data_IF_305122946329
#
_entry.id   IF_305122946329
#
_cell.length_a   1.000
_cell.length_b   1.000
_cell.length_c   1.000
_cell.angle_alpha   90.00
_cell.angle_beta   90.00
_cell.angle_gamma   90.00
#
_symmetry.space_group_name_H-M   'P 1'
#
loop_
_entity.id
_entity.type
_entity.pdbx_description
1 polymer ?
#
# COMPACT_ATOMS: atom_id res chain seq x y z
N UNK A 1 -22.04 9.39 -11.64
CA UNK A 1 -21.40 8.78 -12.00
C UNK A 1 -22.13 7.11 -12.48
N UNK A 2 -21.63 6.29 -12.75
CA UNK A 2 -22.18 4.94 -12.78
C UNK A 2 -21.21 4.44 -11.91
N UNK A 3 -21.56 3.75 -10.55
CA UNK A 3 -20.41 3.33 -9.81
C UNK A 3 -20.91 1.49 -9.37
N UNK A 4 -21.83 0.92 -10.16
CA UNK A 4 -22.77 -0.39 -10.37
C UNK A 4 -22.91 -1.09 -11.69
N UNK A 5 -21.63 -1.34 -12.18
CA UNK A 5 -21.55 -2.10 -13.17
C UNK A 5 -20.40 -2.38 -13.59
N UNK A 6 -19.80 -3.83 -13.84
CA UNK A 6 -19.54 -4.61 -15.01
C UNK A 6 -18.96 -5.74 -14.65
N UNK A 7 -18.78 -6.97 -15.42
CA UNK A 7 -18.18 -8.08 -14.75
C UNK A 7 -18.15 -9.22 -13.42
N UNK A 8 -18.93 -10.02 -13.08
CA UNK A 8 -19.00 -11.01 -12.22
C UNK A 8 -17.63 -11.22 -12.03
N UNK A 9 -16.81 -10.85 -10.50
CA UNK A 9 -15.55 -11.37 -10.42
C UNK A 9 -15.58 -12.68 -10.76
N UNK A 10 -14.04 -12.86 -10.49
CA UNK A 10 -14.12 -14.60 -11.21
C UNK A 10 -13.59 -15.38 -9.75
N UNK A 11 -14.57 -16.03 -9.91
CA UNK A 11 -14.44 -16.89 -8.40
C UNK A 11 -13.20 -16.79 -7.74
N UNK A 12 -12.85 -16.41 -6.81
CA UNK A 12 -11.54 -17.08 -5.86
C UNK A 12 -12.05 -18.33 -5.19
N UNK A 13 -11.40 -19.27 -5.25
CA UNK A 13 -11.77 -20.79 -4.60
C UNK A 13 -11.43 -20.17 -2.75
N UNK A 14 -12.59 -20.60 -2.36
CA UNK A 14 -12.52 -19.55 -1.04
C UNK A 14 -12.31 -20.78 0.20
N UNK A 15 -11.07 -21.97 -0.13
CA UNK A 15 -10.84 -23.09 0.85
C UNK A 15 -9.65 -22.29 1.62
N UNK A 16 -9.51 -22.33 3.20
CA UNK A 16 -8.82 -22.26 3.75
C UNK A 16 -7.78 -21.40 3.94
N UNK A 17 -8.45 -19.57 3.47
CA UNK A 17 -7.23 -18.69 3.67
C UNK A 17 -7.05 -18.17 4.80
N UNK A 18 -6.09 -17.71 5.58
CA UNK A 18 -5.90 -17.43 6.78
C UNK A 18 -5.69 -15.94 6.71
N UNK A 19 -5.75 -14.98 5.48
CA UNK A 19 -5.44 -13.85 4.57
C UNK A 19 -7.00 -13.54 4.01
N UNK A 20 -7.73 -12.21 4.29
CA UNK A 20 -8.48 -11.59 3.19
C UNK A 20 -7.79 -11.51 2.33
N UNK A 21 -8.94 -11.62 0.87
CA UNK A 21 -8.66 -11.31 -0.44
C UNK A 21 -8.73 -10.22 -1.08
N UNK A 22 -7.84 -9.88 -2.05
CA UNK A 22 -7.56 -8.70 -2.70
C UNK A 22 -8.31 -8.58 -3.92
N UNK A 23 -9.21 -7.79 -4.12
CA UNK A 23 -9.67 -8.00 -5.64
C UNK A 23 -9.34 -6.32 -6.49
N UNK A 24 -9.05 -6.67 -7.70
CA UNK A 24 -8.59 -5.69 -8.26
C UNK A 24 -9.67 -4.44 -8.67
N UNK A 25 -9.99 -3.05 -8.53
CA UNK A 25 -11.11 -2.51 -8.42
C UNK A 25 -11.10 -2.27 -10.15
N UNK A 26 -12.39 -2.67 -11.03
CA UNK A 26 -13.01 -2.80 -12.10
C UNK A 26 -13.67 -1.55 -12.96
N UNK A 27 -14.25 -0.67 -11.48
CA UNK A 27 -15.54 0.43 -11.97
C UNK A 27 -14.40 1.65 -12.57
N UNK A 28 -14.80 2.24 -13.63
CA UNK A 28 -14.40 3.04 -14.49
C UNK A 28 -13.53 4.19 -13.87
N UNK A 29 -14.98 5.12 -12.87
CA UNK A 29 -14.47 6.14 -11.78
C UNK A 29 -13.95 5.96 -11.10
N UNK A 30 -13.02 4.87 -10.40
CA UNK A 30 -12.23 4.96 -9.80
C UNK A 30 -10.81 3.91 -10.11
N UNK A 31 -10.94 4.06 -11.44
CA UNK A 31 -9.74 3.14 -12.00
C UNK A 31 -8.70 4.10 -12.70
N UNK A 32 -9.59 5.06 -13.35
CA UNK A 32 -9.00 6.40 -14.48
C UNK A 32 -7.72 6.85 -12.98
N UNK A 33 -6.61 7.70 -13.63
CA UNK A 33 -5.95 8.35 -12.66
C UNK A 33 -5.75 7.95 -10.99
N UNK A 34 -6.22 6.48 -10.82
CA UNK A 34 -5.89 5.75 -9.70
C UNK A 34 -4.33 5.94 -9.62
N UNK A 35 -3.69 5.71 -10.38
CA UNK A 35 -2.19 5.64 -10.32
C UNK A 35 -1.32 6.80 -9.30
N UNK A 36 -2.00 7.59 -9.46
CA UNK A 36 -1.39 8.77 -8.46
C UNK A 36 -1.62 8.07 -7.01
N UNK A 37 -3.04 7.42 -6.55
CA UNK A 37 -2.96 7.16 -5.03
C UNK A 37 -1.81 5.89 -4.85
N UNK A 38 -0.90 5.24 -5.48
CA UNK A 38 -0.54 3.95 -5.91
C UNK A 38 1.22 4.41 -4.25
N UNK A 39 1.20 3.80 -4.04
CA UNK A 39 1.98 3.62 -2.65
C UNK A 39 2.74 2.72 -3.12
N UNK A 40 4.61 2.91 -3.45
CA UNK A 40 5.12 1.32 -3.50
C UNK A 40 5.33 0.93 -1.58
N UNK A 41 4.44 0.16 -1.38
CA UNK A 41 5.12 -0.59 0.13
C UNK A 41 4.22 -1.99 0.06
N UNK A 42 4.50 -2.55 1.13
CA UNK A 42 4.21 -3.95 1.31
C UNK A 42 2.79 -3.78 1.76
N UNK A 43 2.07 -2.29 2.45
CA UNK A 43 0.29 -2.47 2.63
C UNK A 43 -0.15 -1.77 1.15
N UNK A 44 -1.43 -1.62 1.09
CA UNK A 44 -2.09 -0.92 0.36
C UNK A 44 -2.84 -0.28 0.98
N UNK A 45 -2.27 1.09 0.89
CA UNK A 45 -3.14 2.05 1.79
C UNK A 45 -4.07 3.08 1.73
N UNK A 46 -4.53 2.63 -0.21
CA UNK A 46 -5.96 3.29 -0.67
C UNK A 46 -6.88 1.86 -0.98
N UNK A 47 -7.80 1.18 -1.21
CA UNK A 47 -8.94 0.07 -1.77
C UNK A 47 -9.87 0.63 -1.94
N UNK A 48 -10.42 0.81 -3.16
CA UNK A 48 -11.24 1.55 -3.52
C UNK A 48 -12.40 0.29 -3.60
N UNK A 49 -12.24 -0.63 -3.66
CA UNK A 49 -13.58 -1.45 -3.36
C UNK A 49 -14.03 -1.37 -1.41
N UNK A 50 -13.32 -0.71 -0.71
CA UNK A 50 -13.71 -0.07 0.53
C UNK A 50 -14.76 0.59 0.27
N UNK A 51 -15.24 1.18 -0.74
CA UNK A 51 -16.54 2.37 -1.06
C UNK A 51 -17.03 1.10 -1.89
N UNK A 52 -18.32 0.60 -1.21
CA UNK A 52 -19.30 -0.51 -2.15
C UNK A 52 -19.84 -0.15 -2.74
N UNK A 53 -20.98 0.96 -1.90
CA UNK A 53 -22.40 1.47 -2.89
C UNK A 53 -22.23 2.87 -2.29
N UNK A 54 -21.53 3.54 -3.16
CA UNK A 54 -21.14 5.27 -3.36
C UNK A 54 -22.74 6.05 -3.84
N UNK A 55 -23.26 6.94 -2.88
CA UNK A 55 -24.38 7.61 -3.06
C UNK A 55 -23.97 8.75 -4.71
N UNK A 56 -22.76 9.40 -4.20
CA UNK A 56 -22.05 10.24 -4.49
C UNK A 56 -21.13 9.89 -4.70
N UNK A 57 -19.58 10.61 -5.16
CA UNK A 57 -18.44 10.74 -5.30
C UNK A 57 -17.73 11.68 -6.52
N UNK A 58 -16.84 12.23 -5.97
CA UNK A 58 -16.00 13.54 -6.61
C UNK A 58 -14.59 12.72 -6.81
N UNK A 59 -13.82 12.73 -8.00
CA UNK A 59 -12.42 12.89 -7.94
C UNK A 59 -12.00 13.48 -9.02
N UNK A 60 -10.78 14.41 -8.43
CA UNK A 60 -9.90 15.04 -9.36
C UNK A 60 -8.52 15.12 -9.10
N UNK A 61 -8.27 14.47 -10.44
CA UNK A 61 -6.44 14.36 -10.29
C UNK A 61 -5.77 15.01 -11.73
N UNK A 62 -4.66 15.67 -11.37
CA UNK A 62 -4.19 16.20 -12.46
C UNK A 62 -2.73 16.62 -11.64
N UNK A 63 -1.60 17.38 -13.06
CA UNK A 63 -0.81 17.72 -12.33
C UNK A 63 0.16 18.90 -13.19
N UNK A 64 0.12 20.13 -12.03
CA UNK A 64 0.67 21.42 -12.42
C UNK A 64 2.09 21.79 -11.88
N UNK A 65 2.77 21.59 -13.15
CA UNK A 65 4.32 21.96 -12.74
C UNK A 65 4.67 20.63 -12.29
N UNK A 66 5.64 21.08 -11.09
CA UNK A 66 6.18 19.81 -10.64
C UNK A 66 5.78 19.09 -9.22
N UNK A 67 4.04 19.62 -9.42
CA UNK A 67 2.86 19.39 -8.47
C UNK A 67 2.31 17.90 -9.52
N UNK A 68 2.07 16.58 -8.96
CA UNK A 68 0.90 15.61 -8.86
C UNK A 68 0.09 16.02 -7.54
N UNK A 69 -1.21 16.22 -8.10
CA UNK A 69 -2.10 16.34 -6.96
C UNK A 69 -3.62 15.19 -7.44
N UNK A 70 -4.16 14.52 -6.15
CA UNK A 70 -5.25 13.70 -6.48
C UNK A 70 -5.93 13.74 -5.02
N UNK A 71 -7.18 13.77 -5.18
CA UNK A 71 -8.61 14.23 -4.27
C UNK A 71 -9.31 12.80 -4.72
N UNK A 72 -10.18 12.03 -3.54
CA UNK A 72 -11.30 11.08 -3.86
C UNK A 72 -12.22 11.30 -2.68
N UNK A 73 -13.03 12.01 -3.04
CA UNK A 73 -14.38 11.88 -2.15
C UNK A 73 -15.61 10.85 -2.17
N UNK A 74 -16.04 10.38 -1.55
CA UNK A 74 -17.27 9.61 -1.91
C UNK A 74 -18.03 9.36 -0.43
N UNK A 75 -19.20 8.95 -0.65
CA UNK A 75 -20.60 8.75 0.52
C UNK A 75 -20.90 7.31 -0.11
N UNK A 76 -20.98 6.62 1.12
CA UNK A 76 -21.04 4.91 0.92
C UNK A 76 -22.09 4.58 1.55
N UNK A 77 -23.57 4.33 1.07
CA UNK A 77 -24.38 3.44 1.90
C UNK A 77 -24.26 1.98 2.32
N UNK A 78 -23.09 1.62 1.89
CA UNK A 78 -23.10 0.26 2.00
C UNK A 78 -22.90 -0.03 3.47
N UNK A 79 -21.96 0.97 4.11
CA UNK A 79 -21.76 0.85 5.63
C UNK A 79 -23.37 1.16 6.86
N UNK A 80 -24.16 1.34 6.00
CA UNK A 80 -25.38 1.48 6.83
C UNK A 80 -26.26 0.35 6.50
N UNK A 81 -26.08 -0.21 5.54
CA UNK A 81 -27.21 -1.67 4.89
C UNK A 81 -27.33 -2.38 5.93
N UNK A 82 -27.81 -2.20 7.26
CA UNK A 82 -27.31 -3.86 8.21
C UNK A 82 -29.18 -4.18 8.46
N UNK A 83 -28.78 -5.28 8.63
CA UNK A 83 -30.32 -6.08 8.59
C UNK A 83 -31.19 -5.50 10.06
N UNK A 84 -30.61 -5.58 11.32
CA UNK A 84 -31.18 -4.77 12.42
C UNK A 84 -31.69 -3.38 12.10
N UNK A 85 -32.96 -3.13 11.83
CA UNK A 85 -33.28 -1.97 11.25
C UNK A 85 -33.61 -1.04 13.02
N UNK A 86 -33.08 -1.41 13.97
CA UNK A 86 -33.22 -0.38 15.40
C UNK A 86 -31.51 -0.49 15.85
N UNK A 87 -30.87 -0.75 14.96
CA UNK A 87 -29.58 -0.08 15.49
C UNK A 87 -28.72 1.11 14.91
N UNK A 88 -28.15 1.85 15.68
CA UNK A 88 -27.80 2.96 15.12
C UNK A 88 -27.24 2.99 13.75
N UNK A 89 -26.60 2.33 13.20
CA UNK A 89 -25.80 2.15 11.71
C UNK A 89 -27.37 2.44 10.68
N UNK A 90 -28.13 1.53 11.12
CA UNK A 90 -29.32 1.54 9.78
C UNK A 90 -29.63 3.04 9.55
N UNK A 91 -29.11 3.06 8.08
CA UNK A 91 -29.60 4.02 6.80
C UNK A 91 -28.15 4.97 7.25
N UNK A 92 -27.22 4.84 7.84
CA UNK A 92 -26.45 5.79 8.17
C UNK A 92 -25.05 5.54 7.06
N UNK A 93 -24.60 6.44 6.28
CA UNK A 93 -23.51 6.40 5.40
C UNK A 93 -22.29 7.06 5.92
N UNK A 94 -21.15 5.89 5.46
CA UNK A 94 -19.58 6.11 5.59
C UNK A 94 -19.21 6.99 4.76
N UNK A 95 -18.46 8.32 5.02
CA UNK A 95 -17.85 9.61 4.20
C UNK A 95 -16.21 8.88 3.72
N UNK A 96 -15.34 8.93 2.76
CA UNK A 96 -14.54 8.79 2.63
C UNK A 96 -13.77 9.90 1.97
N UNK A 97 -12.84 10.29 2.39
CA UNK A 97 -11.61 11.19 1.60
C UNK A 97 -10.34 10.50 1.57
N UNK A 98 -9.55 10.64 0.62
CA UNK A 98 -8.43 9.99 0.12
C UNK A 98 -7.77 11.53 -0.79
N UNK A 99 -6.57 12.02 0.36
CA UNK A 99 -5.97 13.35 -0.59
C UNK A 99 -4.30 12.56 -0.88
N UNK A 100 -3.80 13.51 -1.95
CA UNK A 100 -2.69 12.86 -2.07
C UNK A 100 -1.48 14.04 -3.07
N UNK A 101 -0.10 14.69 -2.63
CA UNK A 101 0.77 15.42 -3.30
C UNK A 101 1.80 14.87 -3.38
N UNK A 102 2.28 14.92 -4.63
CA UNK A 102 3.09 14.46 -5.20
C UNK A 102 4.27 15.32 -5.64
N UNK A 103 5.53 15.63 -5.32
CA UNK A 103 6.46 17.01 -5.99
C UNK A 103 7.96 16.03 -7.03
N UNK A 104 7.93 16.18 -7.89
CA UNK A 104 8.58 15.71 -8.77
C UNK A 104 10.05 16.62 -8.33
N UNK A 105 10.89 15.99 -7.70
CA UNK A 105 12.69 16.05 -7.55
C UNK A 105 13.40 16.69 -8.95
N UNK A 106 13.23 15.63 -9.81
CA UNK A 106 14.06 15.56 -10.68
C UNK A 106 14.26 14.55 -11.45
N UNK A 107 14.41 13.66 -12.40
CA UNK A 107 13.90 12.55 -13.25
C UNK A 107 14.17 11.49 -12.53
N UNK A 108 12.86 10.90 -12.03
CA UNK A 108 12.87 9.84 -11.73
C UNK A 108 12.66 9.83 -10.17
N UNK A 109 12.70 10.87 -9.83
CA UNK A 109 12.78 11.35 -7.97
C UNK A 109 11.51 12.13 -7.56
N UNK A 110 11.12 11.60 -6.67
CA UNK A 110 9.53 12.57 -5.96
C UNK A 110 9.38 12.34 -4.78
N UNK A 111 9.32 13.53 -3.99
CA UNK A 111 8.60 13.23 -2.86
C UNK A 111 6.95 13.36 -2.77
N UNK A 112 5.70 12.22 -1.88
CA UNK A 112 4.51 12.68 -1.48
C UNK A 112 4.31 12.42 -0.37
N UNK A 113 3.20 12.56 0.04
CA UNK A 113 2.38 13.19 0.57
C UNK A 113 0.87 12.58 0.89
N UNK A 114 0.62 11.53 1.89
CA UNK A 114 -0.72 11.03 1.69
C UNK A 114 -1.39 10.98 3.03
N UNK A 115 -3.30 11.34 2.73
CA UNK A 115 -4.17 11.62 4.11
C UNK A 115 -5.29 10.87 3.21
N UNK A 116 -5.90 9.81 4.20
CA UNK A 116 -6.68 9.31 4.20
C UNK A 116 -7.39 9.24 5.36
N UNK A 117 -8.98 9.68 4.86
CA UNK A 117 -10.13 9.73 6.13
C UNK A 117 -10.89 9.41 5.49
N UNK A 118 -11.90 8.13 6.62
CA UNK A 118 -13.07 7.04 6.47
C UNK A 118 -13.92 7.51 7.71
N UNK A 119 -15.05 8.48 8.17
CA UNK A 119 -15.71 8.45 9.20
C UNK A 119 -17.06 7.61 9.07
N UNK A 120 -17.85 7.29 9.94
CA UNK A 120 -18.60 6.11 10.55
C UNK A 120 -19.52 6.30 11.65
N UNK A 121 -20.71 6.57 11.60
CA UNK A 121 -21.37 7.55 13.38
C UNK A 121 -20.23 8.35 13.51
N UNK A 122 -19.77 7.88 15.33
CA UNK A 122 -18.59 8.05 15.89
C UNK A 122 -17.07 8.04 15.84
N UNK A 123 -17.21 6.91 14.69
CA UNK A 123 -15.73 6.18 14.34
C UNK A 123 -15.21 6.86 13.71
N UNK A 124 -13.87 6.79 13.16
CA UNK A 124 -13.05 7.18 12.66
C UNK A 124 -11.65 6.01 12.15
N UNK A 125 -11.92 6.47 10.92
CA UNK A 125 -9.94 5.64 10.71
C UNK A 125 -9.44 6.67 8.86
N UNK A 126 -7.96 7.19 10.28
CA UNK A 126 -7.46 8.06 9.50
C UNK A 126 -6.02 7.66 9.55
N UNK A 127 -5.44 7.92 8.33
CA UNK A 127 -4.16 7.61 7.95
C UNK A 127 -3.14 8.82 7.35
N UNK A 128 -2.10 9.08 7.61
CA UNK A 128 -1.53 10.05 6.85
C UNK A 128 0.23 9.61 7.20
N UNK A 129 0.96 10.13 5.90
CA UNK A 129 2.28 9.77 6.23
C UNK A 129 2.47 10.55 4.63
N UNK A 130 4.06 9.94 4.45
CA UNK A 130 5.43 10.48 3.97
C UNK A 130 5.43 9.09 2.51
N UNK A 131 5.81 9.13 1.61
CA UNK A 131 6.89 8.40 0.81
C UNK A 131 7.73 8.97 -0.19
N UNK A 132 8.85 8.55 -0.71
CA UNK A 132 9.54 8.76 -1.59
C UNK A 132 10.38 7.83 -2.30
N UNK A 133 10.63 8.08 -3.82
CA UNK A 133 11.45 7.48 -4.44
C UNK A 133 12.48 8.52 -4.81
N UNK A 134 14.08 7.80 -4.74
CA UNK A 134 15.04 8.57 -5.45
C UNK A 134 15.80 8.06 -6.29
N UNK A 135 16.27 8.24 -7.65
CA UNK A 135 17.34 7.66 -8.47
C UNK A 135 18.77 8.41 -8.00
N UNK A 136 19.24 7.43 -7.34
CA UNK A 136 20.60 8.07 -7.26
C UNK A 136 21.66 7.38 -8.50
N UNK A 137 22.16 8.18 -9.38
CA UNK A 137 23.04 8.13 -10.37
C UNK A 137 22.50 7.44 -11.68
N UNK A 138 22.61 6.31 -12.13
CA UNK A 138 22.03 5.92 -13.37
C UNK A 138 21.51 4.25 -13.30
N UNK A 139 21.61 3.76 -12.21
CA UNK A 139 21.56 2.41 -11.66
C UNK A 139 20.65 2.20 -10.38
N UNK A 140 20.99 2.61 -9.60
CA UNK A 140 20.40 2.98 -8.20
C UNK A 140 19.31 3.52 -8.12
N UNK A 141 18.28 3.17 -7.39
CA UNK A 141 16.78 3.78 -7.10
C UNK A 141 16.40 3.33 -5.32
N UNK A 142 16.21 4.60 -4.62
CA UNK A 142 16.31 4.44 -3.05
C UNK A 142 15.10 5.16 -2.58
N UNK A 143 13.89 4.33 -1.79
CA UNK A 143 12.59 4.60 -1.06
C UNK A 143 13.06 4.70 -0.45
N UNK A 144 11.75 5.33 0.67
CA UNK A 144 11.43 5.53 2.05
C UNK A 144 9.82 6.05 1.75
N UNK A 145 9.26 4.89 2.79
CA UNK A 145 7.85 5.27 3.52
C UNK A 145 7.84 5.78 4.46
N UNK A 146 6.96 6.27 5.22
CA UNK A 146 6.27 6.40 7.02
C UNK A 146 4.89 6.85 6.87
N UNK A 147 4.11 5.86 7.50
CA UNK A 147 2.65 6.27 7.53
C UNK A 147 2.17 5.94 9.24
N UNK A 148 1.52 7.07 9.35
CA UNK A 148 0.94 6.69 10.72
C UNK A 148 -0.39 6.20 10.22
N UNK A 149 -1.63 5.63 11.41
CA UNK A 149 -2.86 5.29 11.49
C UNK A 149 -3.43 5.73 12.92
N UNK A 150 -4.91 6.11 12.71
CA UNK A 150 -5.53 6.53 14.29
C UNK A 150 -6.89 6.16 13.48
N UNK A 151 -7.56 5.35 14.37
CA UNK A 151 -8.68 4.65 14.37
C UNK A 151 -9.13 4.90 15.39
N UNK A 152 -10.20 4.45 15.50
CA UNK A 152 -11.56 4.63 16.15
C UNK A 152 -12.67 3.86 16.06
N UNK A 153 -12.89 2.99 16.92
CA UNK A 153 -15.04 2.63 16.27
C UNK A 153 -15.48 2.89 17.59
N UNK A 154 -16.60 3.02 16.66
CA UNK A 154 -18.30 2.95 17.34
C UNK A 154 -17.51 2.61 18.60
N UNK A 155 -17.81 3.35 20.24
CA UNK A 155 -17.70 2.90 21.36
C UNK A 155 -16.37 2.08 21.61
N UNK A 156 -15.34 2.14 21.02
CA UNK A 156 -13.99 1.43 21.61
C UNK A 156 -13.11 2.93 21.89
N UNK A 157 -12.05 2.26 21.93
CA UNK A 157 -11.08 3.72 22.37
C UNK A 157 -10.11 3.69 20.96
N UNK A 158 -9.43 4.86 20.74
CA UNK A 158 -8.47 4.95 19.81
C UNK A 158 -7.13 3.70 19.99
N UNK A 159 -7.41 3.25 18.58
CA UNK A 159 -5.91 2.64 18.50
C UNK A 159 -4.82 3.31 17.06
N UNK A 160 -4.07 3.29 17.54
CA UNK A 160 -2.88 4.12 16.67
C UNK A 160 -1.55 2.98 16.31
N UNK A 161 -1.32 3.38 15.00
CA UNK A 161 -0.34 2.55 14.62
C UNK A 161 0.75 3.39 13.50
N UNK A 162 1.91 2.55 13.16
CA UNK A 162 2.11 2.92 12.10
C UNK A 162 3.25 1.87 11.32
N UNK A 163 3.42 2.38 10.21
CA UNK A 163 4.48 1.67 8.90
C UNK A 163 5.52 2.59 8.54
N UNK A 164 6.81 1.85 8.49
CA UNK A 164 8.05 2.54 7.96
C UNK A 164 8.60 1.41 6.79
N UNK A 165 9.15 2.04 6.17
CA UNK A 165 9.45 0.94 5.06
C UNK A 165 10.87 2.02 4.35
N UNK A 166 11.73 1.17 3.64
CA UNK A 166 12.75 1.70 2.89
C UNK A 166 13.55 0.45 1.78
N UNK A 167 13.75 1.37 0.57
CA UNK A 167 14.11 0.07 -0.20
C UNK A 167 15.19 0.57 -1.08
N UNK A 168 16.20 -0.23 -1.62
CA UNK A 168 17.37 0.46 -2.06
C UNK A 168 17.56 -0.76 -3.39
N UNK A 169 17.63 -0.37 -4.41
CA UNK A 169 17.72 -1.43 -5.69
C UNK A 169 18.71 -0.69 -6.24
N UNK A 170 19.90 -1.48 -6.76
CA UNK A 170 20.67 -1.05 -7.68
C UNK A 170 20.90 -2.05 -8.29
N UNK A 171 21.26 -1.93 -10.30
CA UNK A 171 21.03 -2.61 -11.36
C UNK A 171 22.31 -2.06 -11.75
N UNK A 172 23.58 -2.64 -11.85
CA UNK A 172 24.69 -2.33 -12.51
C UNK A 172 24.87 -3.45 -13.98
N UNK A 173 26.26 -2.79 -14.29
CA UNK A 173 26.28 -4.26 -14.97
C UNK A 173 27.06 -5.49 -14.88
N UNK A 174 27.36 -5.06 -14.07
CA UNK A 174 28.46 -6.52 -12.84
C UNK A 174 27.34 -6.29 -11.77
N UNK A 175 27.40 -5.75 -10.55
CA UNK A 175 26.90 -5.64 -9.64
C UNK A 175 25.48 -5.19 -9.30
N UNK A 176 24.88 -5.95 -8.66
CA UNK A 176 22.94 -6.06 -8.66
C UNK A 176 22.90 -6.49 -7.02
N UNK A 177 22.44 -5.57 -5.86
CA UNK A 177 22.10 -5.20 -5.21
C UNK A 177 20.69 -4.55 -5.18
N UNK A 178 19.53 -5.34 -4.20
CA UNK A 178 18.39 -5.24 -4.01
C UNK A 178 18.30 -5.49 -2.14
N UNK A 179 17.69 -4.40 -1.54
CA UNK A 179 17.77 -4.38 0.02
C UNK A 179 16.08 -3.84 0.24
N UNK A 180 15.55 -4.43 1.05
CA UNK A 180 14.74 -3.92 1.73
C UNK A 180 14.34 -4.76 3.05
N UNK A 181 13.77 -3.32 3.85
CA UNK A 181 13.64 -3.37 5.56
C UNK A 181 11.79 -2.63 5.50
N UNK A 182 11.38 -3.02 5.97
CA UNK A 182 9.83 -2.79 6.86
C UNK A 182 9.24 -3.19 8.20
N UNK A 183 8.99 -1.53 8.77
CA UNK A 183 7.78 -2.10 9.73
C UNK A 183 6.62 -1.80 9.93
N UNK A 184 5.59 -3.24 10.52
CA UNK A 184 4.42 -2.37 10.34
C UNK A 184 3.80 -2.84 11.73
N UNK A 185 3.55 -2.07 12.55
CA UNK A 185 2.97 -2.63 14.24
C UNK A 185 1.46 -3.14 14.46
N UNK A 186 1.16 -3.66 14.85
CA UNK A 186 0.74 -4.51 15.79
C UNK A 186 -0.97 -3.82 15.20
N UNK A 187 -1.23 -2.65 15.46
CA UNK A 187 -2.17 -1.71 15.44
C UNK A 187 -2.48 -0.72 14.53
N UNK A 188 -1.41 -1.21 13.36
CA UNK A 188 -1.41 -0.65 12.04
C UNK A 188 -2.73 -0.89 11.39
N UNK A 189 -3.82 0.34 11.23
CA UNK A 189 -5.06 -0.83 10.88
C UNK A 189 -5.92 0.96 9.80
N UNK A 190 -5.93 0.53 8.83
CA UNK A 190 -7.07 1.45 7.94
C UNK A 190 -7.97 0.76 6.87
N UNK A 191 -9.04 1.65 7.44
CA UNK A 191 -10.57 0.98 6.39
C UNK A 191 -10.59 1.42 5.24
N UNK A 192 -9.95 2.43 5.07
CA UNK A 192 -10.06 2.83 3.58
C UNK A 192 -8.60 2.04 2.85
N UNK A 193 -7.46 0.99 3.09
CA UNK A 193 -6.74 0.56 2.80
C UNK A 193 -6.83 -0.85 2.58
N UNK A 194 -6.00 -1.90 2.88
CA UNK A 194 -5.90 -2.90 2.92
C UNK A 194 -4.66 -3.74 3.53
N UNK A 195 -4.28 -3.99 4.41
CA UNK A 195 -3.31 -4.42 5.37
C UNK A 195 -3.55 -6.23 5.48
N UNK A 196 -2.90 -6.53 4.93
CA UNK A 196 -2.81 -8.56 5.29
C UNK A 196 -2.26 -9.22 6.35
N UNK A 197 -1.37 -8.32 6.38
CA UNK A 197 -0.76 -8.71 7.98
C UNK A 197 0.25 -7.88 8.62
N UNK A 198 -0.14 -7.60 9.59
CA UNK A 198 0.30 -6.57 10.99
C UNK A 198 1.83 -7.53 11.58
N UNK A 199 2.18 -6.65 12.36
CA UNK A 199 2.48 -7.49 13.88
C UNK A 199 4.12 -7.99 13.24
N UNK A 200 4.99 -6.76 12.25
CA UNK A 200 5.79 -7.60 11.56
C UNK A 200 7.08 -6.65 11.25
N UNK A 201 8.71 -7.40 11.56
CA UNK A 201 9.47 -6.12 11.34
C UNK A 201 10.47 -7.30 10.27
N UNK A 202 10.53 -6.74 9.15
CA UNK A 202 11.11 -7.61 8.10
C UNK A 202 12.20 -6.65 7.38
N UNK A 203 13.15 -8.04 6.89
CA UNK A 203 14.76 -6.97 6.20
C UNK A 203 15.14 -7.94 5.43
N UNK A 204 15.53 -7.94 4.03
CA UNK A 204 15.87 -8.45 3.26
C UNK A 204 16.51 -7.83 2.42
N UNK A 205 18.32 -8.39 2.29
CA UNK A 205 18.96 -8.47 1.44
C UNK A 205 19.52 -9.28 0.31
N UNK A 206 19.67 -8.81 -1.08
CA UNK A 206 20.25 -9.77 -2.42
C UNK A 206 21.31 -9.24 -2.94
N UNK A 207 22.18 -9.48 -2.90
CA UNK A 207 23.70 -9.20 -3.84
C UNK A 207 23.80 -10.12 -4.56
N UNK A 208 23.82 -9.89 -5.62
CA UNK A 208 24.79 -10.20 -6.89
C UNK A 208 25.59 -9.86 -7.68
N UNK A 209 26.82 -10.56 -8.00
CA UNK A 209 27.75 -10.14 -8.98
C UNK A 209 27.74 -11.30 -10.47
N UNK A 210 28.16 -10.48 -11.52
CA UNK A 210 27.84 -11.27 -12.54
C UNK A 210 28.95 -11.04 -13.68
N UNK A 211 29.86 -11.82 -14.19
CA UNK A 211 30.81 -12.02 -15.18
C UNK A 211 30.10 -11.85 -16.69
N UNK A 212 30.74 -11.22 -17.23
CA UNK A 212 30.90 -11.09 -18.33
C UNK A 212 31.84 -11.80 -19.58
N UNK A 213 31.96 -12.92 -19.77
CA UNK A 213 32.82 -13.63 -19.94
C UNK A 213 32.89 -13.66 -21.92
N UNK A 214 33.84 -13.12 -22.85
CA UNK A 214 34.09 -12.93 -24.36
C UNK A 214 34.40 -14.86 -24.45
N UNK A 215 33.30 -15.51 -24.47
CA UNK A 215 32.99 -16.80 -25.45
C UNK A 215 31.55 -17.22 -25.45
N UNK A 216 31.45 -18.51 -25.12
CA UNK A 216 29.95 -18.97 -25.39
C UNK A 216 29.02 -19.19 -24.49
N UNK A 217 29.49 -18.35 -23.47
CA UNK A 217 28.82 -18.17 -22.01
C UNK A 217 28.36 -16.90 -21.97
N UNK A 218 26.83 -16.13 -21.86
CA UNK A 218 26.18 -15.09 -21.98
C UNK A 218 27.10 -14.55 -20.60
N UNK A 219 26.77 -14.67 -19.53
CA UNK A 219 27.69 -14.27 -18.19
C UNK A 219 27.31 -15.83 -17.29
N UNK A 220 27.87 -15.80 -15.95
CA UNK A 220 27.34 -16.46 -14.66
C UNK A 220 27.92 -15.46 -13.58
N UNK A 221 27.78 -15.57 -12.04
CA UNK A 221 28.38 -15.41 -10.98
C UNK A 221 27.48 -15.63 -10.01
N UNK A 222 28.11 -15.26 -8.40
CA UNK A 222 27.59 -15.77 -7.27
C UNK A 222 25.99 -14.60 -7.04
N UNK A 223 25.64 -15.20 -6.28
CA UNK A 223 24.54 -14.31 -5.56
C UNK A 223 24.50 -14.97 -4.38
N UNK A 224 23.93 -14.08 -3.10
CA UNK A 224 23.68 -13.91 -1.59
C UNK A 224 22.18 -13.35 -1.67
N UNK A 225 21.60 -14.06 -0.94
CA UNK A 225 20.28 -13.33 -0.51
C UNK A 225 19.98 -13.79 1.27
N UNK A 226 19.74 -13.25 1.85
CA UNK A 226 19.08 -13.15 3.05
C UNK A 226 18.66 -12.71 3.86
N UNK A 227 17.46 -12.87 4.77
CA UNK A 227 16.24 -12.06 4.74
C UNK A 227 15.84 -12.99 6.60
N UNK A 228 14.99 -11.73 7.22
CA UNK A 228 14.53 -12.22 8.19
C UNK A 228 13.56 -10.89 8.86
N UNK A 229 12.44 -11.93 9.26
CA UNK A 229 10.95 -11.81 9.68
C UNK A 229 10.86 -11.90 11.22
N UNK A 230 10.65 -10.81 11.80
CA UNK A 230 9.97 -11.18 13.49
C UNK A 230 9.12 -10.25 13.67
N UNK A 231 8.04 -10.73 14.72
CA UNK A 231 7.05 -9.86 15.37
C UNK A 231 7.39 -8.39 16.14
N UNK A 232 6.91 -7.97 16.86
CA UNK A 232 7.03 -6.93 17.93
C UNK A 232 7.58 -6.96 18.80
N UNK A 233 7.29 -8.33 19.60
CA UNK A 233 7.45 -9.18 20.95
C UNK A 233 8.70 -9.25 20.62
N UNK A 234 9.32 -9.93 19.71
CA UNK A 234 11.18 -9.68 19.14
C UNK A 234 11.02 -11.10 18.81
N UNK A 235 10.27 -12.33 18.45
CA UNK A 235 10.12 -13.23 18.21
C UNK A 235 10.46 -13.74 16.58
N UNK A 236 11.42 -14.08 16.16
CA UNK A 236 12.05 -14.81 15.09
C UNK A 236 10.94 -15.60 14.36
N UNK A 237 9.77 -15.08 13.12
CA UNK A 237 8.72 -15.40 12.44
C UNK A 237 9.48 -15.97 11.25
N UNK A 238 10.39 -15.62 10.79
CA UNK A 238 10.94 -16.68 9.68
C UNK A 238 12.65 -16.03 9.84
N UNK A 239 13.56 -17.19 8.61
CA UNK A 239 14.88 -16.22 7.93
C UNK A 239 14.97 -17.51 6.85
N UNK A 240 15.17 -16.17 5.99
CA UNK A 240 15.94 -17.39 4.73
C UNK A 240 17.43 -16.69 4.68
N UNK A 241 18.50 -17.75 4.02
CA UNK A 241 19.76 -17.82 3.80
C UNK A 241 20.10 -18.66 2.51
N UNK A 242 20.69 -18.01 1.62
CA UNK A 242 21.28 -18.80 0.53
C UNK A 242 21.93 -17.91 0.12
N UNK A 243 22.75 -19.15 -1.15
CA UNK A 243 23.66 -18.84 -1.75
C UNK A 243 24.14 -19.36 -2.89
N UNK A 244 24.08 -18.85 -3.99
CA UNK A 244 24.10 -19.52 -5.36
C UNK A 244 25.53 -19.45 -6.22
N UNK A 245 26.06 -20.00 -6.93
CA UNK A 245 27.27 -19.45 -7.90
C UNK A 245 26.80 -20.00 -9.51
#
# INVERSE_FOLDING_TARGET
PDFSQIESDRPQIEVNQRYPLFFSELRPFFVEGSEIFNVNAPVTLVHTRTMVDPDYGAKLTGQVGRFTLGALGANDRAAGRVDDQTSSAFGQTAKTFIGRAKFDLYSESHIGAMVTDREFLDGYSRLAGIDSNFRLGSVTRWGFNGFGTRRQRPGSAEDTGNFLGTSLNSNGRNLNVSAFAYQISPDFHTDVGFVRRRDQRNAQANIGYRFWPEGRLINWGPSVSYGRNYDFDGILQDETRSARM
#
